data_IF_651549130062
#
_entry.id   IF_651549130062
#
_cell.length_a   1.000
_cell.length_b   1.000
_cell.length_c   1.000
_cell.angle_alpha   90.00
_cell.angle_beta   90.00
_cell.angle_gamma   90.00
#
_symmetry.space_group_name_H-M   'P 1'
#
loop_
_entity.id
_entity.type
_entity.pdbx_description
1 polymer ?
#
# COMPACT_ATOMS: atom_id res chain seq x y z
N UNK A 1 -9.90 -7.24 19.17
CA UNK A 1 -10.69 -6.54 18.63
C UNK A 1 -12.08 -6.72 17.85
N UNK A 2 -12.10 -7.95 17.32
CA UNK A 2 -14.18 -8.34 17.48
C UNK A 2 -14.93 -8.41 18.36
N UNK A 3 -14.28 -8.41 19.29
CA UNK A 3 -15.22 -9.08 20.42
C UNK A 3 -15.50 -7.31 21.35
N UNK A 4 -14.96 -6.81 21.30
CA UNK A 4 -14.71 -5.44 21.49
C UNK A 4 -15.93 -4.33 20.50
N UNK A 5 -15.64 -4.84 19.40
CA UNK A 5 -16.35 -3.93 18.30
C UNK A 5 -18.00 -4.83 18.39
N UNK A 6 -17.72 -5.72 19.10
CA UNK A 6 -19.10 -6.95 18.46
C UNK A 6 -19.54 -6.92 17.26
N UNK A 7 -18.84 -7.29 16.31
CA UNK A 7 -19.00 -7.76 14.93
C UNK A 7 -18.62 -9.39 14.76
N UNK A 8 -18.65 -9.92 13.56
CA UNK A 8 -18.08 -11.05 13.53
C UNK A 8 -16.99 -11.10 12.53
N UNK A 9 -15.63 -11.73 12.93
CA UNK A 9 -14.63 -12.11 12.17
C UNK A 9 -14.49 -11.51 10.48
N UNK A 10 -15.64 -11.99 9.72
CA UNK A 10 -15.96 -11.77 8.30
C UNK A 10 -16.50 -10.63 8.19
N UNK A 11 -16.33 -9.36 9.30
CA UNK A 11 -16.52 -7.96 8.49
C UNK A 11 -15.31 -7.30 8.43
N UNK A 12 -13.72 -7.99 9.01
CA UNK A 12 -12.49 -7.37 8.34
C UNK A 12 -12.65 -7.71 6.61
N UNK A 13 -13.32 -8.26 6.49
CA UNK A 13 -13.46 -8.41 4.69
C UNK A 13 -13.87 -7.20 3.98
N UNK A 14 -15.39 -6.73 5.29
CA UNK A 14 -15.69 -5.02 4.13
C UNK A 14 -14.65 -4.36 4.63
N UNK A 15 -13.84 -4.49 5.66
CA UNK A 15 -12.92 -2.76 5.46
C UNK A 15 -11.82 -3.51 4.44
N UNK A 16 -11.12 -4.56 4.41
CA UNK A 16 -10.34 -4.68 3.64
C UNK A 16 -11.05 -4.68 1.80
N UNK A 17 -12.23 -4.73 1.71
CA UNK A 17 -12.79 -4.28 0.41
C UNK A 17 -13.04 -2.49 0.19
N UNK A 18 -12.85 -2.41 1.14
CA UNK A 18 -13.19 -0.69 0.99
C UNK A 18 -11.86 -0.38 0.75
N UNK A 19 -11.04 -0.80 1.32
CA UNK A 19 -9.19 -0.52 1.31
C UNK A 19 -8.85 -0.94 -0.33
N UNK A 20 -9.28 -2.14 -1.05
CA UNK A 20 -9.14 -2.49 -2.36
C UNK A 20 -9.54 -1.84 -3.32
N UNK A 21 -10.78 -1.07 -2.91
CA UNK A 21 -11.27 -0.30 -3.91
C UNK A 21 -10.74 0.99 -4.02
N UNK A 22 -10.83 1.62 -2.86
CA UNK A 22 -9.84 2.47 -2.84
C UNK A 22 -8.16 2.74 -3.59
N UNK A 23 -7.66 1.40 -2.92
CA UNK A 23 -6.42 1.72 -3.72
C UNK A 23 -6.39 1.19 -5.22
N UNK A 24 -7.20 0.48 -6.22
CA UNK A 24 -7.85 0.62 -7.54
C UNK A 24 -7.86 1.79 -8.11
N UNK A 25 -8.75 2.38 -7.57
CA UNK A 25 -8.90 4.80 -7.78
C UNK A 25 -8.27 4.95 -7.99
N UNK A 26 -7.40 5.16 -6.71
CA UNK A 26 -6.32 5.71 -6.66
C UNK A 26 -4.59 5.38 -7.82
N UNK A 27 -4.56 4.26 -7.48
CA UNK A 27 -3.75 3.59 -8.45
C UNK A 27 -3.84 4.16 -9.92
N UNK A 28 -5.59 4.30 -10.43
CA UNK A 28 -5.83 4.31 -12.13
C UNK A 28 -5.89 6.04 -12.10
N UNK A 29 -5.20 6.77 -11.03
CA UNK A 29 -5.41 8.34 -10.90
C UNK A 29 -3.90 8.74 -10.77
N UNK A 30 -3.19 7.49 -10.37
CA UNK A 30 -1.99 8.04 -9.67
C UNK A 30 -1.12 8.87 -10.79
N UNK A 31 -1.04 8.47 -12.01
CA UNK A 31 -0.15 9.03 -12.89
C UNK A 31 -0.60 10.64 -13.73
N UNK A 32 -1.85 10.66 -13.60
CA UNK A 32 -2.82 12.00 -14.02
C UNK A 32 -1.67 12.66 -12.34
N UNK A 33 -2.04 12.51 -11.66
CA UNK A 33 -1.46 13.19 -10.65
C UNK A 33 0.21 13.96 -10.29
N UNK A 34 1.06 12.40 -10.40
CA UNK A 34 1.93 12.53 -10.54
C UNK A 34 2.87 13.29 -11.71
N UNK A 35 2.04 13.40 -12.92
CA UNK A 35 2.62 14.68 -13.71
C UNK A 35 1.98 15.86 -13.44
N UNK A 36 1.02 16.61 -12.56
CA UNK A 36 0.86 17.27 -12.44
C UNK A 36 1.86 17.41 -10.78
N UNK A 37 2.05 16.85 -9.77
CA UNK A 37 2.64 17.68 -8.86
C UNK A 37 3.85 17.10 -8.55
N UNK A 38 4.27 15.87 -9.41
CA UNK A 38 5.17 15.14 -9.49
C UNK A 38 5.68 14.34 -8.18
N UNK A 39 6.20 12.80 -8.52
CA UNK A 39 6.24 11.93 -7.66
C UNK A 39 6.49 12.10 -6.49
N UNK A 40 7.42 13.28 -5.93
CA UNK A 40 7.70 13.25 -4.84
C UNK A 40 6.75 13.71 -3.58
N UNK A 41 6.05 14.69 -4.32
CA UNK A 41 5.03 15.38 -3.75
C UNK A 41 4.04 14.11 -3.49
N UNK A 42 3.25 13.71 -4.21
CA UNK A 42 2.25 12.56 -4.41
C UNK A 42 3.02 11.50 -3.16
N UNK A 43 3.68 11.14 -3.39
CA UNK A 43 4.29 10.07 -2.45
C UNK A 43 3.85 10.65 -0.97
N UNK A 44 4.38 12.32 -0.66
CA UNK A 44 4.96 12.46 0.72
C UNK A 44 2.92 12.84 1.18
N UNK A 45 2.11 12.82 -0.16
CA UNK A 45 1.12 12.98 0.57
C UNK A 45 -0.01 12.00 0.69
N UNK A 46 0.56 11.20 0.05
CA UNK A 46 -0.42 10.22 0.20
C UNK A 46 0.25 8.74 1.30
N UNK A 47 1.90 8.69 1.89
CA UNK A 47 2.06 8.76 2.73
C UNK A 47 1.46 9.01 4.54
N UNK A 48 1.45 10.83 4.04
CA UNK A 48 0.71 11.50 5.41
C UNK A 48 -1.36 11.56 5.33
N UNK A 49 -1.15 11.00 3.94
CA UNK A 49 -2.97 10.15 3.94
C UNK A 49 -2.87 8.70 5.01
N UNK A 50 -1.99 8.39 4.43
CA UNK A 50 -1.90 6.58 5.73
C UNK A 50 -2.05 6.80 6.58
N UNK A 51 -0.70 7.75 6.87
CA UNK A 51 -0.48 8.26 8.21
C UNK A 51 -2.16 8.61 9.11
N UNK A 52 -2.82 9.62 8.88
CA UNK A 52 -3.60 10.01 9.37
C UNK A 52 -4.73 9.14 9.41
N UNK A 53 -5.19 7.84 8.38
CA UNK A 53 -6.35 6.49 8.67
C UNK A 53 -5.30 6.17 9.84
N UNK A 54 -4.21 5.18 9.69
CA UNK A 54 -3.75 4.43 10.61
C UNK A 54 -4.27 5.09 12.43
N UNK A 55 -3.57 6.38 12.70
CA UNK A 55 -4.00 7.31 13.38
C UNK A 55 -5.79 7.12 14.01
N UNK A 56 -6.54 7.23 13.04
CA UNK A 56 -8.09 7.28 12.94
C UNK A 56 -8.35 6.02 13.41
N UNK A 57 -7.76 4.84 12.82
CA UNK A 57 -7.94 3.45 13.10
C UNK A 57 -7.52 3.08 14.90
N UNK A 58 -6.52 4.18 15.00
CA UNK A 58 -6.01 4.09 16.50
C UNK A 58 -6.74 4.52 17.16
N UNK A 59 -7.72 5.59 17.08
CA UNK A 59 -8.92 6.73 17.62
C UNK A 59 -10.12 5.72 17.72
N UNK A 60 -10.36 4.66 16.87
CA UNK A 60 -11.68 4.44 16.55
C UNK A 60 -12.32 3.28 17.23
N UNK A 61 -13.40 3.50 17.45
CA UNK A 61 -14.27 2.43 19.26
C UNK A 61 -15.13 1.57 18.27
N UNK A 62 -15.67 2.21 17.21
CA UNK A 62 -16.63 1.45 16.23
C UNK A 62 -16.44 0.67 15.29
N UNK A 63 -17.01 -0.28 14.25
CA UNK A 63 -16.66 -0.35 13.29
C UNK A 63 -16.43 0.25 12.22
N UNK A 64 -17.73 1.44 12.02
CA UNK A 64 -18.05 2.24 10.97
C UNK A 64 -17.34 2.75 11.02
N UNK A 65 -16.43 3.86 12.48
CA UNK A 65 -15.22 4.20 12.00
C UNK A 65 -14.24 3.78 11.54
N UNK A 66 -13.88 2.34 11.73
CA UNK A 66 -12.79 1.40 10.69
C UNK A 66 -13.26 1.88 9.19
N UNK A 67 -14.45 1.20 9.05
CA UNK A 67 -14.69 1.36 7.51
C UNK A 67 -14.39 3.03 6.99
N UNK A 68 -14.83 3.79 7.57
CA UNK A 68 -14.64 5.47 7.15
C UNK A 68 -13.40 5.54 7.33
N UNK A 69 -12.39 5.32 8.24
CA UNK A 69 -10.83 5.45 7.50
C UNK A 69 -9.91 4.13 7.01
N UNK A 70 -10.58 3.55 6.55
CA UNK A 70 -10.20 2.53 5.24
C UNK A 70 -10.58 3.19 3.75
N UNK A 71 -11.37 4.49 3.69
CA UNK A 71 -11.26 5.08 2.43
C UNK A 71 -9.96 5.93 1.92
N UNK A 72 -9.56 6.63 3.32
CA UNK A 72 -8.45 7.55 3.12
C UNK A 72 -7.12 6.55 3.01
N UNK A 73 -7.03 5.49 3.88
CA UNK A 73 -5.94 4.48 3.81
C UNK A 73 -5.63 4.05 2.26
N UNK A 74 -7.06 3.04 1.47
CA UNK A 74 -6.82 3.05 0.52
C UNK A 74 -6.07 3.55 -0.39
N UNK A 75 -6.32 4.84 -0.38
CA UNK A 75 -6.56 6.02 -1.67
C UNK A 75 -5.30 6.47 -1.82
N UNK A 76 -4.42 6.71 -0.25
CA UNK A 76 -3.31 7.11 -0.10
C UNK A 76 -2.51 5.62 -0.65
N UNK A 77 -2.55 4.53 0.13
CA UNK A 77 -1.60 3.12 -0.46
C UNK A 77 -1.68 2.97 -1.44
N UNK A 78 -2.69 3.19 -2.44
CA UNK A 78 -2.65 2.97 -4.10
C UNK A 78 -1.74 4.30 -4.82
N UNK A 79 -2.20 4.96 -4.49
CA UNK A 79 -1.07 6.21 -5.25
C UNK A 79 0.30 5.90 -4.72
N UNK A 80 0.77 5.74 -3.53
CA UNK A 80 2.32 5.80 -3.51
C UNK A 80 3.26 4.53 -4.30
N UNK A 81 2.28 3.25 -3.98
CA UNK A 81 2.42 2.31 -4.95
C UNK A 81 3.14 2.86 -6.31
N UNK A 82 1.97 2.91 -7.00
CA UNK A 82 1.68 3.19 -8.39
C UNK A 82 2.60 4.06 -8.65
N UNK A 83 2.72 5.68 -8.19
CA UNK A 83 3.79 6.64 -8.48
C UNK A 83 6.04 6.08 -7.92
N UNK A 84 5.54 5.41 -6.98
CA UNK A 84 6.87 4.63 -6.63
C UNK A 84 7.37 3.66 -7.86
N UNK A 85 6.67 2.51 -8.14
CA UNK A 85 7.04 1.99 -9.22
C UNK A 85 7.21 2.34 -10.28
N UNK A 86 6.80 3.28 -10.84
CA UNK A 86 6.97 4.58 -12.26
C UNK A 86 8.28 4.70 -11.85
N UNK A 87 8.33 5.81 -10.75
CA UNK A 87 9.19 6.30 -10.47
C UNK A 87 10.88 5.70 -10.80
N UNK A 88 10.96 4.39 -10.22
CA UNK A 88 11.89 3.65 -10.02
C UNK A 88 11.96 2.62 -11.27
N UNK A 89 10.71 2.56 -11.95
CA UNK A 89 11.01 1.87 -13.80
C UNK A 89 11.60 2.73 -14.27
N UNK A 90 11.00 4.47 -14.75
CA UNK A 90 11.76 5.63 -15.64
C UNK A 90 13.06 5.89 -15.38
N UNK A 91 13.57 5.73 -13.50
CA UNK A 91 15.52 6.44 -13.50
C UNK A 91 16.02 5.70 -12.56
N UNK A 92 16.06 4.34 -12.69
CA UNK A 92 16.69 3.33 -12.00
C UNK A 92 16.81 2.13 -12.77
N UNK A 93 17.80 1.61 -12.60
CA UNK A 93 18.05 -0.09 -12.80
C UNK A 93 16.95 -1.44 -12.52
N UNK A 94 16.85 -2.00 -13.08
CA UNK A 94 15.97 -3.37 -12.70
C UNK A 94 16.02 -4.26 -10.85
N UNK A 95 17.16 -3.72 -10.34
CA UNK A 95 17.66 -4.37 -9.50
C UNK A 95 17.09 -2.95 -8.06
N UNK A 96 16.79 -2.33 -8.56
CA UNK A 96 16.16 -0.99 -7.51
C UNK A 96 14.76 -1.34 -7.64
N UNK A 97 13.98 -1.95 -8.73
CA UNK A 97 12.89 -2.41 -8.14
C UNK A 97 13.07 -3.88 -7.54
N UNK A 98 13.67 -4.58 -7.56
CA UNK A 98 13.74 -5.57 -6.76
C UNK A 98 14.14 -5.29 -5.09
N UNK A 99 14.78 -4.24 -4.85
CA UNK A 99 14.65 -3.63 -3.60
C UNK A 99 13.80 -3.08 -3.15
N UNK A 100 12.85 -2.62 -3.93
CA UNK A 100 11.79 -2.13 -3.62
C UNK A 100 10.66 -3.06 -3.13
N UNK A 101 10.42 -4.45 -3.43
CA UNK A 101 9.52 -4.86 -3.45
C UNK A 101 10.14 -5.78 -1.80
N UNK A 102 11.36 -5.80 -1.65
CA UNK A 102 12.04 -6.73 -1.08
C UNK A 102 11.95 -5.65 0.65
N UNK A 103 11.63 -4.73 0.11
CA UNK A 103 11.10 -3.79 1.49
C UNK A 103 9.79 -3.64 1.93
N UNK A 104 8.78 -3.91 0.88
CA UNK A 104 7.71 -4.18 1.05
C UNK A 104 7.30 -5.43 1.77
N UNK A 105 8.33 -6.64 1.24
CA UNK A 105 8.03 -7.82 1.89
C UNK A 105 8.35 -7.42 3.56
N UNK A 106 9.16 -6.54 4.28
CA UNK A 106 10.02 -6.48 5.14
C UNK A 106 8.66 -5.64 6.17
N UNK A 107 8.42 -4.91 5.52
CA UNK A 107 7.07 -4.20 5.99
C UNK A 107 6.09 -4.66 6.25
N UNK A 108 5.90 -5.68 5.48
CA UNK A 108 4.77 -6.56 5.73
C UNK A 108 4.67 -7.67 6.96
N UNK A 109 6.17 -8.04 7.24
CA UNK A 109 6.71 -8.71 8.20
C UNK A 109 6.44 -7.83 9.52
N UNK A 110 7.36 -6.90 9.86
CA UNK A 110 6.90 -5.58 10.67
C UNK A 110 5.84 -5.66 11.21
N UNK A 111 4.36 -5.45 10.31
CA UNK A 111 3.12 -4.67 10.70
C UNK A 111 2.90 -5.38 11.84
N UNK A 112 2.39 -6.71 11.36
CA UNK A 112 1.82 -8.34 12.06
C UNK A 112 2.80 -8.24 13.76
N UNK A 113 4.33 -8.25 13.47
CA UNK A 113 5.45 -8.70 14.20
C UNK A 113 5.26 -7.14 15.87
N UNK A 114 4.59 -6.23 15.14
CA UNK A 114 4.70 -4.61 15.88
C UNK A 114 2.95 -5.09 16.94
N UNK A 115 2.43 -5.18 16.27
CA UNK A 115 0.88 -5.65 16.27
C UNK A 115 0.48 -6.69 17.34
N UNK A 116 1.28 -7.73 17.15
CA UNK A 116 1.44 -9.07 17.95
C UNK A 116 2.25 -8.54 19.16
N UNK A 117 3.49 -8.12 19.64
CA UNK A 117 4.59 -7.42 20.74
C UNK A 117 3.59 -6.39 21.62
N UNK A 118 2.67 -5.69 21.38
CA UNK A 118 1.57 -4.52 21.81
C UNK A 118 1.13 -5.10 21.92
N UNK A 119 0.00 -6.73 21.28
CA UNK A 119 -0.95 -7.09 22.37
C UNK A 119 -0.52 -8.24 23.61
N UNK A 120 0.68 -8.96 22.88
CA UNK A 120 0.96 -10.11 24.08
C UNK A 120 1.90 -9.33 25.31
N UNK A 121 2.09 -7.67 25.16
CA UNK A 121 2.87 -6.93 26.21
C UNK A 121 1.49 -6.34 27.39
N UNK A 122 0.17 -6.92 26.91
CA UNK A 122 -0.78 -6.44 27.66
C UNK A 122 -1.58 -5.09 26.58
N UNK A 123 -1.69 -3.98 26.06
CA UNK A 123 -1.61 -3.57 25.12
C UNK A 123 -2.55 -3.30 24.54
N UNK A 124 -3.43 -2.63 23.89
CA UNK A 124 -4.96 -3.18 22.93
C UNK A 124 -4.37 -2.70 21.58
N UNK A 125 -5.11 -3.30 20.69
CA UNK A 125 -4.99 -3.32 19.30
C UNK A 125 -5.11 -1.47 18.68
N UNK A 126 -5.58 -0.85 19.67
CA UNK A 126 -5.46 0.71 18.85
C UNK A 126 -4.38 0.91 19.52
N UNK A 127 -3.52 0.75 20.59
CA UNK A 127 -2.24 0.96 21.27
C UNK A 127 -1.04 0.45 19.72
N UNK A 128 -1.19 -0.84 19.08
CA UNK A 128 -0.65 -1.01 18.23
C UNK A 128 -0.58 -0.75 16.48
N UNK A 129 -1.76 0.06 16.23
CA UNK A 129 -1.90 0.93 15.23
C UNK A 129 -1.33 2.19 15.51
N UNK A 130 -1.44 3.05 16.85
CA UNK A 130 -0.65 4.20 16.93
C UNK A 130 0.29 4.14 16.97
N UNK A 131 1.13 3.10 17.39
CA UNK A 131 2.85 2.64 17.42
C UNK A 131 3.23 2.69 16.05
N UNK A 132 2.58 2.25 14.72
CA UNK A 132 2.41 2.29 13.63
C UNK A 132 2.24 3.39 13.19
N UNK A 133 1.05 3.93 13.31
CA UNK A 133 1.18 5.64 13.10
C UNK A 133 2.14 6.44 12.64
N UNK A 134 2.82 6.31 14.38
CA UNK A 134 3.60 7.56 14.71
C UNK A 134 5.05 6.96 13.85
N UNK A 135 5.35 5.69 13.29
CA UNK A 135 6.21 5.44 12.91
C UNK A 135 6.10 6.45 11.26
N UNK A 136 4.65 6.05 10.98
CA UNK A 136 4.75 6.27 9.23
C UNK A 136 4.77 8.23 9.42
N UNK A 137 4.04 8.63 10.09
CA UNK A 137 4.26 10.01 10.68
C UNK A 137 5.79 10.81 10.52
N UNK A 138 6.67 10.04 11.58
CA UNK A 138 8.06 10.15 10.75
C UNK A 138 8.91 10.24 9.49
N UNK A 139 8.19 8.57 8.89
CA UNK A 139 8.53 8.61 7.75
C UNK A 139 8.09 9.62 7.00
N UNK A 140 6.69 9.99 6.79
CA UNK A 140 6.10 11.40 6.50
C UNK A 140 7.18 12.93 6.26
N UNK A 141 7.61 13.18 7.85
CA UNK A 141 8.32 14.03 7.92
C UNK A 141 9.59 13.69 6.95
N UNK A 142 10.34 12.65 7.32
CA UNK A 142 11.24 12.51 6.58
C UNK A 142 11.06 12.70 4.84
N UNK A 143 10.06 11.96 4.50
CA UNK A 143 9.78 12.51 2.76
C UNK A 143 9.32 13.84 2.44
N UNK A 144 9.07 14.97 3.79
CA UNK A 144 8.62 16.28 3.41
C UNK A 144 10.04 16.72 3.15
N UNK A 145 10.97 16.91 4.33
CA UNK A 145 12.40 17.12 4.14
C UNK A 145 13.07 16.55 3.02
N UNK A 146 12.99 15.27 2.52
CA UNK A 146 13.47 15.03 1.27
C UNK A 146 13.45 15.35 0.02
N UNK A 147 11.78 16.12 0.14
CA UNK A 147 11.13 16.90 -1.72
C UNK A 147 12.40 17.23 -2.39
N UNK A 148 13.03 18.04 -1.85
CA UNK A 148 14.18 18.90 -3.01
C UNK A 148 15.05 18.39 -3.41
N UNK A 149 14.88 16.49 -2.93
CA UNK A 149 15.86 15.67 -3.77
C UNK A 149 15.50 14.80 -4.57
N UNK A 150 14.38 15.58 -5.19
CA UNK A 150 13.36 14.64 -5.81
C UNK A 150 13.28 15.68 -7.40
N UNK A 151 13.69 16.49 -7.06
CA UNK A 151 14.11 17.49 -8.16
C UNK A 151 15.03 17.12 -9.56
N UNK A 152 15.11 17.18 -10.26
CA UNK A 152 16.15 16.82 -11.69
C UNK A 152 16.59 15.99 -11.81
N UNK A 153 16.51 14.87 -11.39
CA UNK A 153 16.58 13.67 -12.08
C UNK A 153 16.46 13.29 -13.31
N UNK A 154 17.55 12.90 -13.94
CA UNK A 154 17.53 12.40 -15.29
C UNK A 154 16.97 11.21 -15.39
N UNK A 155 15.68 10.88 -16.75
CA UNK A 155 15.36 9.78 -16.87
C UNK A 155 16.36 8.67 -17.30
N UNK A 156 16.55 7.70 -17.01
CA UNK A 156 17.14 6.57 -17.81
C UNK A 156 16.76 6.61 -19.25
N UNK A 157 18.30 6.77 -20.14
CA UNK A 157 18.26 6.92 -21.51
C UNK A 157 18.45 5.51 -21.99
N UNK A 158 17.61 4.81 -23.07
CA UNK A 158 17.94 3.74 -23.50
C UNK A 158 19.45 3.95 -24.07
N UNK A 159 19.43 2.74 -24.47
CA UNK A 159 20.68 2.15 -25.29
C UNK A 159 20.90 3.26 -26.75
N UNK A 160 20.11 3.87 -26.79
CA UNK A 160 19.75 4.74 -28.22
C UNK A 160 20.20 6.14 -27.75
N UNK A 161 20.24 6.47 -26.57
CA UNK A 161 20.15 7.47 -26.44
C UNK A 161 18.92 8.76 -26.41
N UNK A 162 17.75 7.86 -26.82
CA UNK A 162 16.73 8.80 -26.71
C UNK A 162 16.33 8.95 -25.59
N UNK A 163 15.74 9.93 -25.31
CA UNK A 163 14.75 10.11 -23.73
C UNK A 163 13.04 9.24 -24.35
N UNK A 164 12.95 7.89 -23.57
CA UNK A 164 12.11 7.13 -23.75
C UNK A 164 10.72 8.46 -23.19
N UNK A 165 10.14 8.95 -24.08
CA UNK A 165 8.79 9.58 -24.01
C UNK A 165 8.09 8.60 -24.06
N UNK A 166 7.42 8.27 -22.38
CA UNK A 166 6.87 7.37 -22.35
C UNK A 166 5.15 7.39 -22.62
N UNK A 167 5.01 7.41 -24.33
CA UNK A 167 3.49 7.64 -25.05
C UNK A 167 3.17 6.63 -24.46
N UNK A 168 1.56 7.59 -22.94
CA UNK A 168 0.40 6.56 -22.49
C UNK A 168 -0.14 5.96 -23.84
N UNK A 169 -0.05 4.29 -23.27
CA UNK A 169 -0.94 3.89 -24.33
C UNK A 169 -2.44 3.55 -23.48
N UNK A 170 -3.01 3.66 -24.20
CA UNK A 170 -4.98 3.63 -23.38
C UNK A 170 -4.78 1.94 -22.40
N UNK A 171 -5.27 2.02 -21.94
CA UNK A 171 -5.73 0.34 -21.17
C UNK A 171 -6.29 -0.23 -22.51
N UNK A 172 -6.79 -0.13 -23.25
CA UNK A 172 -7.57 -0.87 -24.55
C UNK A 172 -5.97 -1.25 -25.39
N UNK A 173 -5.51 -0.31 -25.38
CA UNK A 173 -3.81 -0.63 -26.39
C UNK A 173 -3.14 -1.70 -25.25
N UNK A 174 -2.74 -1.54 -24.27
CA UNK A 174 -2.26 -2.33 -22.96
C UNK A 174 -2.00 -3.47 -23.46
N UNK A 175 -4.01 -3.66 -23.29
CA UNK A 175 -4.59 -4.95 -23.32
C UNK A 175 -4.37 -5.87 -24.44
N UNK A 176 -4.19 -5.02 -25.82
CA UNK A 176 -3.87 -5.71 -27.14
C UNK A 176 -2.58 -6.11 -26.87
N UNK A 177 -1.72 -5.98 -26.44
CA UNK A 177 -0.20 -6.24 -26.38
C UNK A 177 -0.18 -7.80 -26.10
N UNK A 178 0.78 -8.60 -26.72
CA UNK A 178 0.73 -10.19 -26.58
C UNK A 178 1.81 -10.56 -26.02
N UNK A 179 0.72 -11.39 -25.26
CA UNK A 179 1.39 -11.99 -23.53
C UNK A 179 0.53 -10.36 -22.68
N UNK A 180 0.56 -9.49 -22.69
CA UNK A 180 -0.05 -8.90 -21.52
C UNK A 180 -1.40 -9.67 -20.72
N UNK A 181 -2.53 -9.94 -21.36
CA UNK A 181 -3.60 -10.35 -20.98
C UNK A 181 -2.95 -12.32 -19.93
N UNK A 182 -1.94 -12.31 -19.98
CA UNK A 182 -1.52 -13.87 -19.97
C UNK A 182 -0.97 -12.99 -18.23
N UNK A 183 -0.05 -12.51 -18.51
CA UNK A 183 0.74 -11.55 -16.65
C UNK A 183 -0.07 -11.08 -16.32
N UNK A 184 -1.49 -10.44 -16.64
CA UNK A 184 -2.48 -10.05 -15.99
C UNK A 184 -3.32 -11.00 -15.09
N UNK A 185 -3.38 -12.12 -15.68
CA UNK A 185 -4.20 -13.45 -15.06
C UNK A 185 -3.33 -13.98 -14.14
N UNK A 186 -2.25 -13.95 -14.48
CA UNK A 186 -0.87 -15.09 -13.44
C UNK A 186 -0.47 -13.97 -12.15
N UNK A 187 -0.54 -12.75 -12.38
CA UNK A 187 -0.44 -11.58 -11.42
C UNK A 187 -1.69 -11.57 -10.64
N UNK A 188 -3.20 -11.17 -10.87
CA UNK A 188 -4.16 -11.86 -10.33
C UNK A 188 -4.67 -13.22 -9.14
N UNK A 189 -4.12 -13.87 -9.91
CA UNK A 189 -3.94 -15.68 -9.35
C UNK A 189 -3.15 -15.17 -7.95
N UNK A 190 -1.93 -14.90 -8.14
CA UNK A 190 -0.96 -14.81 -7.48
C UNK A 190 -1.26 -13.60 -6.14
N UNK A 191 -1.91 -12.34 -6.40
CA UNK A 191 -2.22 -11.41 -5.70
C UNK A 191 -3.83 -12.09 -4.79
N UNK A 192 -4.52 -12.48 -5.27
CA UNK A 192 -5.12 -13.52 -4.70
C UNK A 192 -5.19 -14.87 -3.59
N UNK A 193 -4.29 -15.39 -3.95
CA UNK A 193 -3.87 -16.16 -2.94
C UNK A 193 -2.89 -15.64 -2.11
N UNK A 194 -2.31 -14.55 -2.11
CA UNK A 194 -1.45 -13.83 -1.25
C UNK A 194 -2.25 -13.26 -0.16
N UNK A 195 -2.74 -12.69 -0.60
CA UNK A 195 -4.16 -12.00 0.29
C UNK A 195 -5.34 -12.46 1.19
N UNK A 196 -5.98 -13.40 0.13
CA UNK A 196 -6.57 -14.59 1.16
C UNK A 196 -6.04 -15.40 1.93
N UNK A 197 -4.31 -15.41 2.07
CA UNK A 197 -3.64 -16.05 3.10
C UNK A 197 -3.47 -15.66 3.98
N UNK A 198 -2.90 -14.12 3.92
CA UNK A 198 -2.81 -12.38 4.61
C UNK A 198 -3.81 -12.70 5.39
N UNK A 199 -5.38 -12.62 4.87
CA UNK A 199 -5.72 -11.94 5.67
C UNK A 199 -6.51 -13.13 6.34
N UNK A 200 -6.55 -14.42 6.35
CA UNK A 200 -7.43 -15.76 6.91
C UNK A 200 -6.52 -16.31 7.36
N UNK A 201 -5.54 -16.86 6.91
CA UNK A 201 -4.41 -18.06 8.12
C UNK A 201 -4.63 -17.87 9.53
N UNK A 202 -4.29 -16.72 10.01
CA UNK A 202 -4.23 -16.60 11.12
C UNK A 202 -5.71 -17.02 12.22
N UNK A 203 -6.43 -16.54 11.11
CA UNK A 203 -7.96 -17.01 11.73
C UNK A 203 -8.23 -18.03 11.93
N UNK A 204 -8.24 -18.86 10.48
CA UNK A 204 -8.14 -20.22 10.09
C UNK A 204 -7.50 -21.42 11.38
N UNK A 205 -6.15 -20.57 11.35
CA UNK A 205 -5.00 -21.37 12.68
C UNK A 205 -5.80 -21.78 14.25
N UNK A 206 -6.39 -19.97 15.07
CA UNK A 206 -6.76 -20.12 16.08
C UNK A 206 -8.12 -20.59 15.90
N UNK A 207 -8.90 -20.52 15.28
CA UNK A 207 -10.49 -20.19 15.78
C UNK A 207 -10.85 -22.06 15.22
N UNK A 208 -9.85 -22.62 13.71
CA UNK A 208 -10.88 -23.95 13.82
C UNK A 208 -9.26 -24.91 13.88
N UNK A 209 -8.28 -24.55 13.71
CA UNK A 209 -6.92 -25.61 14.38
C UNK A 209 -6.53 -25.63 15.60
N UNK A 210 -6.96 -24.49 16.13
CA UNK A 210 -7.10 -24.59 17.97
C UNK A 210 -5.41 -23.84 18.11
N UNK A 211 -4.49 -23.58 17.30
CA UNK A 211 -3.34 -23.25 17.63
C UNK A 211 -3.34 -21.91 18.20
N UNK A 212 -2.84 -21.54 19.69
CA UNK A 212 -2.27 -20.74 20.02
C UNK A 212 -1.78 -19.45 19.82
#
# INVERSE_FOLDING_TARGET
MYPQLGVPVSYSGIVFMIISVGTIISSLQSDRLTRRLGTGKVTAFSVALTAMALFGFSASHTFWQLCLWAIPYGLGAGSVDASLNNYVALHYESKHMSWLHCMWGVGATLGPYIMGAVITGGGTWNGGYRCIAIIQIVLTAVLLCSLPLWKGRPQVQDASGSAVEAKMLSVKEVLQLRGVKNVLICFFCYCALEQTTGLWASSYLTLYKGVP
#
